data_IF_459158723587
#
_entry.id   IF_459158723587
#
_cell.length_a   1.000
_cell.length_b   1.000
_cell.length_c   1.000
_cell.angle_alpha   90.00
_cell.angle_beta   90.00
_cell.angle_gamma   90.00
#
_symmetry.space_group_name_H-M   'P 1'
#
loop_
_entity.id
_entity.type
_entity.pdbx_description
1 polymer ?
#
# COMPACT_ATOMS: atom_id res chain seq x y z
N UNK A 1 -2.39 8.38 -12.24
CA UNK A 1 -1.61 7.35 -12.10
C UNK A 1 -2.44 6.22 -12.31
N UNK A 2 -2.82 5.18 -12.70
CA UNK A 2 -3.35 3.86 -12.91
C UNK A 2 -3.87 3.13 -11.59
N UNK A 3 -4.51 1.92 -11.91
CA UNK A 3 -5.42 1.32 -10.46
C UNK A 3 -4.32 0.45 -10.27
N UNK A 4 -3.45 -0.13 -11.04
CA UNK A 4 -2.10 -1.11 -10.28
C UNK A 4 -1.21 -0.40 -10.02
N UNK A 5 -0.73 0.97 -10.04
CA UNK A 5 0.15 1.79 -9.21
C UNK A 5 -0.47 2.30 -8.02
N UNK A 6 -1.93 2.64 -7.58
CA UNK A 6 -2.35 2.74 -6.64
C UNK A 6 -2.64 1.65 -5.53
N UNK A 7 -2.80 0.75 -6.33
CA UNK A 7 -3.09 -1.00 -5.26
C UNK A 7 -1.14 -1.09 -4.44
N UNK A 8 -0.57 -1.22 -5.80
CA UNK A 8 1.10 -1.16 -4.93
C UNK A 8 1.34 0.05 -4.11
N UNK A 9 0.84 1.29 -4.28
CA UNK A 9 1.15 2.45 -3.45
C UNK A 9 0.22 2.18 -1.98
N UNK A 10 -1.26 1.70 -1.99
CA UNK A 10 -1.40 1.33 -1.08
C UNK A 10 -1.02 0.34 -0.34
N UNK A 11 -0.82 -0.55 -0.81
CA UNK A 11 0.07 -1.75 0.26
C UNK A 11 1.42 -1.44 0.97
N UNK A 12 2.33 -0.81 -0.12
CA UNK A 12 3.56 -0.27 0.87
C UNK A 12 3.58 0.83 1.63
N UNK A 13 2.47 1.88 1.67
CA UNK A 13 1.84 2.48 2.79
C UNK A 13 1.50 1.85 3.73
N UNK A 14 0.33 0.56 3.90
CA UNK A 14 -0.01 -0.53 4.57
C UNK A 14 1.04 -0.91 5.44
N UNK A 15 2.59 -1.40 4.89
CA UNK A 15 3.38 -1.88 5.25
C UNK A 15 4.20 -0.85 6.10
N UNK A 16 4.49 -0.04 5.79
CA UNK A 16 5.85 1.05 6.02
C UNK A 16 5.01 2.66 5.84
N UNK A 17 3.73 2.77 5.90
CA UNK A 17 3.47 4.41 6.39
C UNK A 17 3.57 4.66 7.75
N UNK A 18 3.62 4.05 9.24
CA UNK A 18 4.37 4.18 9.93
C UNK A 18 5.88 4.87 10.16
N UNK A 19 6.63 4.80 9.17
CA UNK A 19 7.96 5.36 8.77
C UNK A 19 8.01 6.55 8.21
N UNK A 20 7.08 7.38 7.88
CA UNK A 20 7.00 8.41 7.05
C UNK A 20 6.44 9.56 7.97
N UNK A 21 6.84 10.83 7.53
CA UNK A 21 6.62 11.76 8.41
C UNK A 21 4.81 11.91 8.37
N UNK A 22 4.09 12.42 9.75
CA UNK A 22 2.80 12.54 9.42
C UNK A 22 2.23 13.11 8.45
N UNK A 23 2.52 14.22 8.24
CA UNK A 23 1.68 15.17 6.75
C UNK A 23 1.95 14.24 5.94
N UNK A 24 3.12 13.53 5.40
CA UNK A 24 3.70 12.75 3.71
C UNK A 24 2.34 11.90 4.25
N UNK A 25 2.25 11.00 4.75
CA UNK A 25 0.81 9.88 5.46
C UNK A 25 -0.03 10.19 5.47
N UNK A 26 -0.59 11.36 5.85
CA UNK A 26 -2.04 12.03 6.00
C UNK A 26 -1.95 11.95 4.32
N UNK A 27 -1.42 12.74 3.78
CA UNK A 27 -1.48 13.09 2.34
C UNK A 27 -1.80 11.95 0.98
N UNK A 28 -0.63 11.27 1.38
CA UNK A 28 -1.04 9.54 0.97
C UNK A 28 -2.07 9.10 1.32
N UNK A 29 -2.49 8.91 2.21
CA UNK A 29 -3.86 8.33 2.63
C UNK A 29 -5.35 8.52 2.00
N UNK A 30 -5.20 10.11 2.12
CA UNK A 30 -6.02 11.06 1.36
C UNK A 30 -6.19 10.45 -0.45
N UNK A 31 -5.11 10.59 -0.76
CA UNK A 31 -4.69 10.74 -2.41
C UNK A 31 -5.14 8.86 -2.97
N UNK A 32 -4.78 8.01 -2.05
CA UNK A 32 -4.41 6.63 -2.36
C UNK A 32 -5.98 5.98 -1.71
N UNK A 33 -5.70 5.98 -0.72
CA UNK A 33 -6.57 5.48 0.12
C UNK A 33 -8.19 5.44 0.07
N UNK A 34 -8.79 6.84 -0.07
CA UNK A 34 -9.38 7.58 -0.11
C UNK A 34 -9.94 8.32 -1.59
N UNK A 35 -9.24 8.01 -2.00
CA UNK A 35 -9.74 8.46 -3.74
C UNK A 35 -9.63 10.00 -3.98
N UNK A 36 -8.85 10.84 -2.77
CA UNK A 36 -8.88 11.89 -3.55
C UNK A 36 -8.38 12.58 -4.21
N UNK A 37 -8.70 13.76 -4.95
CA UNK A 37 -7.56 14.29 -6.21
C UNK A 37 -6.90 15.21 -5.59
N UNK A 38 -5.53 15.74 -6.30
CA UNK A 38 -4.68 16.57 -6.10
C UNK A 38 -5.21 17.95 -4.94
N UNK A 39 -6.10 18.23 -6.14
CA UNK A 39 -6.97 19.75 -5.64
C UNK A 39 -8.05 19.53 -4.23
N UNK A 40 -8.32 18.37 -4.10
CA UNK A 40 -9.03 17.86 -2.89
C UNK A 40 -8.29 17.86 -1.65
N UNK A 41 -7.11 17.41 -1.82
CA UNK A 41 -6.26 17.13 -0.63
C UNK A 41 -5.85 18.41 -0.02
N UNK A 42 -5.23 19.19 -1.23
CA UNK A 42 -4.43 20.38 -1.20
C UNK A 42 -5.77 21.52 -0.40
N UNK A 43 -6.96 21.02 -0.46
CA UNK A 43 -8.19 21.75 0.19
C UNK A 43 -8.27 21.49 1.43
N UNK A 44 -8.21 20.09 1.12
CA UNK A 44 -8.80 19.82 2.88
C UNK A 44 -7.23 20.40 3.99
N UNK A 45 -6.23 20.29 3.38
CA UNK A 45 -4.34 20.20 4.10
C UNK A 45 -4.10 21.99 3.96
N UNK A 46 -5.06 22.73 3.52
CA UNK A 46 -5.03 24.11 3.78
C UNK A 46 -3.67 24.38 2.52
N UNK A 47 -3.54 23.76 1.82
CA UNK A 47 -1.78 24.16 1.01
C UNK A 47 -2.17 23.85 -0.47
N UNK A 48 -1.15 24.15 -1.06
CA UNK A 48 -0.98 24.20 -2.56
C UNK A 48 -1.35 22.41 -3.18
N UNK A 49 -1.37 22.56 -4.38
CA UNK A 49 -1.65 21.24 -5.11
C UNK A 49 0.07 21.26 -5.52
N UNK A 50 0.71 21.66 -5.85
CA UNK A 50 2.27 21.22 -6.04
C UNK A 50 2.58 21.36 -4.66
N UNK A 51 2.33 21.48 -3.34
CA UNK A 51 3.10 21.02 -1.93
C UNK A 51 2.55 19.50 -1.88
N UNK A 52 1.51 19.13 -2.38
CA UNK A 52 0.59 17.67 -2.31
C UNK A 52 1.24 17.02 -3.40
N UNK A 53 1.18 17.49 -4.23
CA UNK A 53 2.40 16.89 -5.77
C UNK A 53 3.69 15.91 -4.85
N UNK A 54 4.52 17.17 -4.67
CA UNK A 54 5.67 17.09 -3.96
C UNK A 54 5.25 16.40 -2.67
N UNK A 55 5.03 16.07 -1.46
CA UNK A 55 4.09 15.21 -0.52
C UNK A 55 4.49 13.45 -1.14
N UNK A 56 3.19 13.57 -2.05
CA UNK A 56 2.72 12.59 -2.52
C UNK A 56 4.18 11.44 -3.16
N UNK A 57 4.59 12.56 -3.93
CA UNK A 57 6.37 12.10 -4.37
C UNK A 57 6.96 11.46 -3.65
N UNK A 58 7.28 12.26 -3.04
CA UNK A 58 8.97 12.19 -2.15
C UNK A 58 8.55 11.20 -1.18
N UNK A 59 6.73 10.83 -0.41
CA UNK A 59 6.34 9.85 0.69
C UNK A 59 6.26 8.67 -0.45
N UNK A 60 6.27 8.50 -1.60
CA UNK A 60 6.26 7.28 -2.60
C UNK A 60 7.78 6.61 -2.67
N UNK A 61 8.65 7.35 -2.72
CA UNK A 61 10.12 7.18 -3.32
C UNK A 61 10.80 6.46 -1.80
N UNK A 62 10.33 7.42 -0.29
CA UNK A 62 10.46 6.75 0.87
C UNK A 62 9.80 5.70 1.11
N UNK A 63 8.49 5.27 0.96
CA UNK A 63 8.04 4.04 0.81
C UNK A 63 8.62 2.55 -0.14
N UNK A 64 9.05 3.01 -1.47
CA UNK A 64 9.92 2.05 -2.52
C UNK A 64 11.39 2.24 -1.70
N UNK A 65 12.12 3.16 -0.88
CA UNK A 65 13.37 2.37 -0.30
C UNK A 65 13.20 1.71 0.86
N UNK A 66 12.03 1.82 1.85
CA UNK A 66 11.65 0.72 2.70
C UNK A 66 11.78 -0.51 2.07
N UNK A 67 10.95 -0.50 1.15
CA UNK A 67 10.20 -1.51 0.57
C UNK A 67 12.06 -2.90 0.05
N UNK A 68 13.01 -1.79 -1.03
CA UNK A 68 14.01 -1.98 -1.60
C UNK A 68 14.86 -2.95 -0.40
N UNK A 69 14.80 -2.05 1.07
CA UNK A 69 15.85 -2.61 1.96
C UNK A 69 15.37 -3.60 2.70
N UNK A 70 13.47 -4.28 2.84
CA UNK A 70 13.19 -4.92 3.41
C UNK A 70 12.26 -6.09 2.82
N UNK A 71 11.76 -5.87 1.68
CA UNK A 71 11.28 -6.75 0.98
C UNK A 71 10.36 -7.55 1.69
N UNK A 72 9.24 -7.00 2.48
CA UNK A 72 8.25 -7.65 3.49
C UNK A 72 7.47 -7.43 2.49
N UNK A 73 6.72 -6.64 1.67
CA UNK A 73 5.48 -6.40 0.51
C UNK A 73 6.08 -7.72 -0.77
N UNK A 74 6.90 -7.55 -0.98
CA UNK A 74 7.44 -8.77 -2.36
C UNK A 74 7.38 -10.51 -1.40
N UNK A 75 7.48 -10.58 -0.61
CA UNK A 75 7.59 -12.02 0.33
C UNK A 75 6.21 -12.07 0.59
N UNK A 76 5.43 -11.72 0.96
CA UNK A 76 3.74 -11.34 1.58
C UNK A 76 2.95 -12.03 -0.10
N UNK A 77 3.43 -11.15 -0.83
CA UNK A 77 2.63 -11.12 -2.09
C UNK A 77 3.30 -12.29 -2.82
N UNK A 78 4.04 -12.90 -2.74
CA UNK A 78 5.12 -14.46 -3.21
C UNK A 78 3.99 -15.55 -2.24
N UNK A 79 4.04 -15.49 -1.09
CA UNK A 79 3.60 -15.96 -0.07
C UNK A 79 2.14 -16.46 -0.20
N UNK A 80 1.24 -15.37 -0.91
CA UNK A 80 0.09 -15.13 -1.06
C UNK A 80 0.09 -16.03 -2.65
N UNK A 81 0.78 -15.51 -3.61
CA UNK A 81 0.34 -16.39 -4.55
C UNK A 81 0.55 -17.69 -4.75
N UNK A 82 1.67 -18.28 -3.92
CA UNK A 82 1.40 -19.67 -3.87
C UNK A 82 0.58 -20.39 -3.09
N UNK A 83 0.13 -20.16 -2.27
CA UNK A 83 -1.39 -20.50 -1.33
C UNK A 83 -2.40 -20.62 -1.97
N UNK A 84 -2.73 -18.84 -2.92
CA UNK A 84 -3.79 -19.40 -3.99
C UNK A 84 -3.66 -20.22 -5.09
N UNK A 85 -2.53 -20.41 -5.50
CA UNK A 85 -2.18 -21.46 -6.41
C UNK A 85 -2.86 -23.04 -5.67
N UNK A 86 -1.74 -23.49 -4.52
CA UNK A 86 -2.49 -24.75 -3.98
C UNK A 86 -3.84 -25.06 -3.53
N UNK A 87 -4.60 -23.73 -3.62
CA UNK A 87 -6.04 -23.52 -3.28
C UNK A 87 -6.77 -23.70 -4.58
N UNK A 88 -6.43 -23.54 -5.55
CA UNK A 88 -6.73 -23.43 -6.86
C UNK A 88 -7.08 -25.09 -7.21
N UNK A 89 -5.76 -25.73 -6.79
CA UNK A 89 -6.00 -26.95 -7.10
C UNK A 89 -6.49 -27.78 -6.43
N UNK A 90 -6.85 -27.51 -5.04
CA UNK A 90 -7.47 -28.03 -4.25
C UNK A 90 -8.41 -27.27 -2.97
N UNK A 91 -9.67 -26.94 -3.51
CA UNK A 91 -10.78 -26.11 -2.84
C UNK A 91 -10.92 -26.15 -1.50
N UNK A 92 -10.47 -27.83 -0.80
CA UNK A 92 -10.74 -27.71 0.44
C UNK A 92 -9.34 -27.18 1.04
N UNK A 93 -8.45 -26.80 0.74
CA UNK A 93 -7.16 -26.11 1.55
C UNK A 93 -7.23 -24.92 2.05
N UNK A 94 -7.93 -24.43 1.19
CA UNK A 94 -8.45 -22.33 1.66
C UNK A 94 -8.93 -22.59 3.17
N UNK A 95 -10.04 -23.33 3.58
CA UNK A 95 -10.70 -23.71 4.69
C UNK A 95 -9.18 -23.94 5.57
N UNK A 96 -8.78 -25.20 5.40
CA UNK A 96 -7.39 -25.65 6.34
C UNK A 96 -6.45 -24.43 6.41
N UNK A 97 -6.18 -23.29 5.54
CA UNK A 97 -5.30 -22.51 5.24
C UNK A 97 -5.81 -21.24 5.82
N UNK A 98 -7.16 -21.30 6.63
CA UNK A 98 -7.09 -19.83 6.91
C UNK A 98 -6.30 -19.08 8.27
N UNK A 99 -6.04 -19.89 9.02
CA UNK A 99 -5.43 -19.04 10.16
C UNK A 99 -3.99 -18.20 9.23
N UNK A 100 -2.84 -18.99 8.09
CA UNK A 100 -1.92 -18.22 7.25
C UNK A 100 -2.63 -17.07 6.89
N UNK A 101 -3.55 -17.50 6.42
CA UNK A 101 -4.41 -15.99 5.75
C UNK A 101 -4.49 -14.75 5.94
N UNK A 102 -4.93 -15.33 7.36
CA UNK A 102 -4.95 -14.08 8.31
C UNK A 102 -3.75 -13.48 8.71
N UNK A 103 -3.26 -14.50 9.01
CA UNK A 103 -1.42 -13.65 9.95
C UNK A 103 -1.05 -12.68 8.38
N UNK A 104 -1.04 -12.91 7.40
CA UNK A 104 -0.49 -12.90 6.39
C UNK A 104 -0.93 -11.53 5.90
N UNK A 105 -2.94 -11.54 5.81
CA UNK A 105 -3.33 -10.08 5.79
C UNK A 105 -3.50 -9.19 6.80
N UNK A 106 -3.70 -9.55 8.33
CA UNK A 106 -3.25 -9.04 9.34
C UNK A 106 -2.34 -7.93 9.53
#
# INVERSE_FOLDING_TARGET
MDIQDRVRLASLLSEYGALLTGRQREMLAMYVEMDMSLFEVAEECGVTRQAVLDAVRHGAEALQRYEDAVGKVALKDAVLAELDRLTAEDGSLKGKLGAVYEILEG
#
